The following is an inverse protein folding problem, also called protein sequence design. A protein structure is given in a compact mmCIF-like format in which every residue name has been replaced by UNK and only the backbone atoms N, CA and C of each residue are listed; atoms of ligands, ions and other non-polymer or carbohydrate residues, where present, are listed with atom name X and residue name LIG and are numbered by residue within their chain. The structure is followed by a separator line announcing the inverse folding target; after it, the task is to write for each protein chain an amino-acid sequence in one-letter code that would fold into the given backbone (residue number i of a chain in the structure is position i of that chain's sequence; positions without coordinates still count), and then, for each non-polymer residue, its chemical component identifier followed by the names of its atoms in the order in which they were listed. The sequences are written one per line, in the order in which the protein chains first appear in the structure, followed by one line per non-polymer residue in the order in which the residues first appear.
data_IF_415730204272
#
_entry.id   IF_415730204272
#
_cell.length_a   1.000
_cell.length_b   1.000
_cell.length_c   1.000
_cell.angle_alpha   90.00
_cell.angle_beta   90.00
_cell.angle_gamma   90.00
#
_symmetry.space_group_name_H-M   'P 1'
#
loop_
_entity.id
_entity.type
_entity.pdbx_description
1 polymer ?
#
# COMPACT_ATOMS: atom_id res chain seq x y z
N UNK A 1 36.46 -6.23 18.05
CA UNK A 1 35.87 -5.26 17.46
C UNK A 1 34.16 -6.10 17.41
N UNK A 2 33.30 -5.91 17.87
CA UNK A 2 31.96 -6.35 18.09
C UNK A 2 31.14 -5.46 17.17
N UNK A 3 30.78 -6.00 16.13
CA UNK A 3 29.62 -5.40 15.14
C UNK A 3 28.48 -5.62 15.69
N UNK A 4 27.47 -4.37 15.97
CA UNK A 4 26.13 -4.11 16.38
C UNK A 4 25.42 -5.32 15.13
N UNK A 5 24.91 -6.47 16.51
CA UNK A 5 24.10 -7.21 16.02
C UNK A 5 22.55 -6.93 15.93
N UNK A 6 22.12 -7.10 14.72
CA UNK A 6 20.70 -6.10 13.92
C UNK A 6 20.94 -4.89 14.04
N UNK A 7 20.92 -4.25 13.01
CA UNK A 7 20.60 -2.67 12.27
C UNK A 7 18.90 -2.92 12.91
N UNK A 8 19.35 -1.26 13.36
CA UNK A 8 17.26 -1.25 14.30
C UNK A 8 16.05 -1.73 13.16
N UNK A 9 15.20 -2.00 13.85
CA UNK A 9 13.72 -2.32 12.95
C UNK A 9 13.47 -1.34 12.53
N UNK A 10 12.53 -1.38 11.09
CA UNK A 10 12.77 -0.35 10.33
C UNK A 10 11.38 0.31 10.88
N UNK A 11 10.93 1.78 10.65
CA UNK A 11 9.96 2.43 10.95
C UNK A 11 9.60 3.15 9.95
N UNK A 12 8.19 2.97 9.42
CA UNK A 12 7.70 3.35 8.71
C UNK A 12 6.88 4.34 9.28
N UNK A 13 6.59 5.30 7.88
CA UNK A 13 6.28 7.19 8.48
C UNK A 13 4.73 6.99 7.12
N UNK A 14 3.41 7.01 7.78
CA UNK A 14 2.74 7.97 6.20
C UNK A 14 2.75 9.22 6.15
N UNK A 15 2.96 9.79 5.48
CA UNK A 15 3.31 11.24 5.07
C UNK A 15 2.45 11.49 3.89
N UNK A 16 1.76 11.18 2.91
CA UNK A 16 0.58 11.28 2.51
C UNK A 16 -0.61 10.57 2.50
N UNK A 17 -1.78 11.62 2.69
CA UNK A 17 -2.90 10.27 2.69
C UNK A 17 -4.36 11.42 2.47
N UNK A 18 -4.50 10.72 1.53
CA UNK A 18 -5.87 11.51 0.65
C UNK A 18 -6.54 10.46 -0.09
N UNK A 19 -8.18 11.24 0.02
CA UNK A 19 -9.24 10.60 -0.37
C UNK A 19 -9.80 11.54 -1.88
N UNK A 20 -9.59 10.52 -2.96
CA UNK A 20 -10.10 11.29 -4.29
C UNK A 20 -11.31 11.76 -4.23
N UNK A 21 -11.96 13.12 -4.64
CA UNK A 21 -13.14 13.53 -5.15
C UNK A 21 -14.30 12.74 -5.49
N UNK A 22 -15.46 12.92 -4.85
CA UNK A 22 -16.55 11.26 -5.70
C UNK A 22 -16.86 12.20 -7.02
N UNK A 23 -17.06 11.14 -7.74
CA UNK A 23 -16.95 11.11 -9.16
C UNK A 23 -15.99 11.42 -10.13
N UNK A 24 -14.83 11.18 -9.77
CA UNK A 24 -13.15 11.71 -10.69
C UNK A 24 -13.55 10.03 -11.14
N UNK A 25 -13.25 10.12 -12.79
CA UNK A 25 -13.11 9.22 -13.12
C UNK A 25 -11.69 7.66 -13.34
N UNK A 26 -11.97 6.96 -13.48
CA UNK A 26 -10.84 6.08 -13.09
C UNK A 26 -9.51 6.46 -13.99
N UNK A 27 -9.49 6.89 -15.29
CA UNK A 27 -8.21 7.74 -15.80
C UNK A 27 -7.96 9.47 -15.08
N UNK A 28 -8.62 10.16 -14.40
CA UNK A 28 -8.71 11.33 -13.90
C UNK A 28 -7.34 11.08 -12.33
N UNK A 29 -8.01 9.51 -12.01
CA UNK A 29 -7.81 9.16 -10.73
C UNK A 29 -6.43 8.51 -11.15
N UNK A 30 -6.00 8.12 -11.89
CA UNK A 30 -4.70 7.49 -12.04
C UNK A 30 -4.07 8.41 -12.87
N UNK A 31 -4.32 9.47 -13.54
CA UNK A 31 -3.51 10.20 -13.96
C UNK A 31 -3.17 11.33 -12.73
N UNK A 32 -3.98 11.98 -11.61
CA UNK A 32 -3.67 12.17 -10.49
C UNK A 32 -2.69 11.55 -9.35
N UNK A 33 -2.72 10.59 -9.80
CA UNK A 33 -1.52 9.47 -8.62
C UNK A 33 -0.16 9.31 -9.42
N UNK A 34 -0.10 9.08 -10.95
CA UNK A 34 1.70 9.27 -11.54
C UNK A 34 2.07 10.56 -11.62
N UNK A 35 0.76 12.05 -11.32
CA UNK A 35 1.55 12.98 -11.25
C UNK A 35 2.18 13.39 -9.65
N UNK A 36 1.30 12.23 -9.14
CA UNK A 36 2.32 12.50 -7.13
C UNK A 36 3.42 11.28 -7.32
N UNK A 37 3.36 10.65 -8.17
CA UNK A 37 5.19 9.32 -8.12
C UNK A 37 5.74 9.81 -8.92
N UNK A 38 5.29 10.70 -9.99
CA UNK A 38 6.62 11.65 -10.73
C UNK A 38 6.94 12.77 -10.10
N UNK A 39 6.58 12.95 -8.82
CA UNK A 39 7.39 14.57 -7.76
C UNK A 39 8.47 13.24 -6.94
N UNK A 40 9.36 14.25 -6.47
CA UNK A 40 10.76 14.04 -6.00
C UNK A 40 9.97 13.88 -4.41
N UNK A 41 10.77 12.84 -3.72
CA UNK A 41 11.57 11.98 -3.93
C UNK A 41 10.86 10.42 -4.26
N UNK A 42 9.54 10.53 -4.76
CA UNK A 42 8.94 9.57 -5.16
C UNK A 42 9.54 8.81 -6.35
N UNK A 43 9.95 10.09 -7.41
CA UNK A 43 10.47 9.43 -8.59
C UNK A 43 11.99 8.99 -8.25
N UNK A 44 12.23 9.83 -8.18
CA UNK A 44 14.34 8.81 -7.68
C UNK A 44 14.33 7.98 -7.07
N UNK A 45 13.83 7.29 -5.85
CA UNK A 45 13.49 6.16 -5.44
C UNK A 45 12.84 5.30 -6.72
N UNK A 46 12.15 5.39 -7.35
CA UNK A 46 11.41 4.79 -8.21
C UNK A 46 10.18 3.95 -7.25
N UNK A 47 9.19 4.58 -6.66
CA UNK A 47 8.52 4.28 -5.26
C UNK A 47 7.80 3.08 -5.81
N UNK A 48 8.13 1.61 -5.45
CA UNK A 48 7.10 0.56 -5.52
C UNK A 48 5.41 1.30 -4.76
N UNK A 49 4.74 0.56 -5.77
CA UNK A 49 3.17 0.79 -5.89
C UNK A 49 2.21 -0.38 -5.96
N UNK A 50 1.45 -0.42 -5.24
CA UNK A 50 0.25 -1.51 -4.62
C UNK A 50 -1.20 -1.08 -5.12
N UNK A 51 -1.69 -1.50 -5.62
CA UNK A 51 -3.11 -1.28 -6.53
C UNK A 51 -4.36 -2.26 -5.74
N UNK A 52 -5.33 -1.39 -5.19
CA UNK A 52 -6.41 -2.75 -5.39
C UNK A 52 -7.12 -2.91 -6.30
N UNK A 53 -6.73 -4.35 -7.30
CA UNK A 53 -7.39 -4.73 -8.16
C UNK A 53 -8.76 -5.94 -8.01
N UNK A 54 -9.29 -5.46 -6.91
CA UNK A 54 -10.15 -6.75 -6.49
C UNK A 54 -11.77 -5.72 -6.94
N UNK A 55 -12.90 -6.31 -7.71
CA UNK A 55 -13.93 -6.26 -8.45
C UNK A 55 -13.63 -5.67 -9.60
N UNK A 56 -14.18 -4.02 -9.15
CA UNK A 56 -13.89 -3.33 -10.70
C UNK A 56 -12.56 -2.58 -10.43
N UNK A 57 -11.86 -2.74 -9.58
CA UNK A 57 -10.23 -2.28 -9.87
C UNK A 57 -9.60 -3.08 -10.92
N UNK A 58 -9.84 -4.23 -11.06
CA UNK A 58 -8.69 -4.49 -12.26
C UNK A 58 -9.15 -3.28 -13.36
N UNK A 59 -10.18 -2.33 -14.02
CA UNK A 59 -9.96 -1.37 -14.93
C UNK A 59 -8.93 -0.38 -14.19
N UNK A 60 -8.97 0.06 -12.85
CA UNK A 60 -8.05 0.84 -12.67
C UNK A 60 -6.38 0.59 -12.96
N UNK A 61 -6.27 -1.04 -12.48
CA UNK A 61 -5.21 -1.60 -12.66
C UNK A 61 -4.55 -1.89 -13.99
N UNK A 62 -5.51 -2.06 -15.02
CA UNK A 62 -5.39 -1.93 -16.46
C UNK A 62 -5.25 -0.49 -17.20
N UNK A 63 -5.70 0.52 -16.68
CA UNK A 63 -5.20 1.74 -16.93
C UNK A 63 -3.90 1.85 -16.28
N UNK A 64 -3.24 1.42 -15.08
CA UNK A 64 -1.93 2.00 -15.08
C UNK A 64 -0.90 1.28 -15.59
N UNK A 65 -1.34 -0.25 -16.05
CA UNK A 65 -0.89 -0.44 -16.94
C UNK A 65 -0.27 -0.10 -18.28
N UNK A 66 -1.23 0.70 -18.55
CA UNK A 66 -0.75 1.77 -19.93
C UNK A 66 0.23 3.02 -19.79
N UNK A 67 0.10 3.64 -18.37
CA UNK A 67 1.41 3.93 -17.31
C UNK A 67 2.45 3.62 -17.69
N UNK A 68 3.85 4.00 -18.30
CA UNK A 68 4.81 3.36 -18.35
C UNK A 68 5.24 3.23 -17.42
N UNK A 69 4.91 3.19 -16.05
CA UNK A 69 5.27 3.23 -14.30
C UNK A 69 5.94 2.11 -14.44
N UNK A 70 7.44 1.64 -13.58
CA UNK A 70 7.87 0.55 -13.24
C UNK A 70 7.17 0.56 -11.43
N UNK A 71 7.50 -0.93 -11.41
CA UNK A 71 7.60 -1.03 -9.90
C UNK A 71 5.46 -1.05 -9.37
N UNK A 72 4.83 -1.21 -10.24
CA UNK A 72 3.39 -1.53 -10.19
C UNK A 72 3.01 -2.93 -10.04
N UNK A 73 2.52 -3.24 -8.65
CA UNK A 73 2.31 -4.26 -8.31
C UNK A 73 0.69 -4.19 -8.10
N UNK A 74 -0.37 -5.36 -8.54
CA UNK A 74 -1.67 -5.37 -8.76
C UNK A 74 -1.61 -6.53 -7.32
N UNK A 75 -2.71 -6.30 -6.57
CA UNK A 75 -3.46 -7.04 -5.07
C UNK A 75 -4.80 -7.59 -5.52
N UNK A 76 -4.84 -8.67 -5.42
CA UNK A 76 -6.57 -9.08 -5.41
C UNK A 76 -6.82 -9.37 -3.80
N UNK A 77 -7.85 -8.54 -3.27
CA UNK A 77 -8.16 -9.11 -1.46
C UNK A 77 -8.74 -10.61 -1.81
N UNK A 78 -8.80 -11.34 -1.12
CA UNK A 78 -9.34 -12.75 -0.95
C UNK A 78 -9.92 -12.99 0.31
N UNK A 79 -11.26 -13.16 0.43
CA UNK A 79 -11.93 -14.30 1.81
C UNK A 79 -11.10 -14.87 2.71
N UNK A 80 -9.60 -15.63 2.33
CA UNK A 80 -9.03 -16.47 2.75
C UNK A 80 -8.23 -15.80 4.00
N UNK A 81 -6.83 -16.53 4.21
CA UNK A 81 -6.29 -16.55 5.65
C UNK A 81 -4.68 -16.08 5.12
N UNK A 82 -4.37 -16.36 3.79
CA UNK A 82 -3.09 -15.90 2.94
C UNK A 82 -2.36 -15.26 2.04
N UNK A 83 -1.22 -15.18 1.81
CA UNK A 83 -0.74 -14.39 0.94
C UNK A 83 0.02 -15.14 -0.26
N UNK A 84 -0.41 -14.99 -1.44
CA UNK A 84 0.60 -15.81 -2.50
C UNK A 84 0.40 -14.75 -3.60
N UNK A 85 1.82 -15.07 -4.67
CA UNK A 85 2.45 -14.29 -5.46
C UNK A 85 1.60 -15.29 -6.91
N UNK A 86 1.33 -14.63 -7.39
CA UNK A 86 0.72 -14.98 -8.71
C UNK A 86 1.37 -14.43 -10.33
N UNK A 87 1.09 -14.77 -11.03
CA UNK A 87 1.65 -14.41 -12.22
C UNK A 87 1.19 -12.22 -12.44
N UNK A 88 -0.17 -12.38 -12.33
CA UNK A 88 -0.68 -10.99 -12.37
C UNK A 88 -0.49 -10.04 -10.73
N UNK A 89 0.12 -10.56 -10.18
CA UNK A 89 0.18 -9.84 -8.77
C UNK A 89 0.32 -10.60 -7.77
N UNK A 90 -0.83 -10.07 -6.59
CA UNK A 90 -0.67 -10.96 -5.18
C UNK A 90 -1.86 -10.70 -5.18
N UNK A 91 -2.41 -12.28 -4.55
CA UNK A 91 -3.37 -12.32 -3.75
C UNK A 91 -2.79 -12.18 -2.51
N UNK A 92 -3.58 -11.66 -1.68
CA UNK A 92 -3.99 -11.33 0.46
C UNK A 92 -4.94 -11.57 0.54
N UNK A 93 -5.52 -11.73 1.66
CA UNK A 93 -6.16 -11.70 2.57
C UNK A 93 -6.55 -10.36 2.95
N UNK A 94 -8.13 -9.36 3.07
CA UNK A 94 -7.97 -8.56 4.03
C UNK A 94 -7.53 -8.54 5.26
N UNK A 95 -7.76 -9.76 6.04
CA UNK A 95 -7.08 -10.03 7.35
C UNK A 95 -5.70 -10.00 7.88
N UNK A 96 -4.56 -10.42 6.49
CA UNK A 96 -3.49 -10.28 6.93
C UNK A 96 -3.23 -8.95 6.60
N UNK A 97 -3.28 -8.06 5.24
CA UNK A 97 -3.75 -7.20 4.69
C UNK A 97 -3.97 -6.04 6.45
N UNK A 98 -4.83 -5.98 7.45
CA UNK A 98 -5.34 -5.16 8.61
C UNK A 98 -4.23 -5.62 9.47
N UNK A 99 -3.84 -6.75 10.08
CA UNK A 99 -3.51 -7.15 10.84
C UNK A 99 -2.27 -6.84 10.98
N UNK A 100 -0.80 -6.82 9.61
CA UNK A 100 -0.15 -6.55 9.25
C UNK A 100 0.20 -5.03 10.33
N UNK A 101 -0.73 -4.37 9.83
CA UNK A 101 -0.67 -2.80 9.80
C UNK A 101 -0.82 -2.26 11.09
N UNK A 102 -2.01 -2.99 11.73
CA UNK A 102 -2.36 -3.23 13.47
C UNK A 102 -0.87 -3.13 14.58
N UNK A 103 -0.18 -4.44 14.08
CA UNK A 103 1.35 -5.02 14.67
C UNK A 103 2.05 -3.69 14.60
N UNK A 104 2.38 -3.11 13.40
CA UNK A 104 3.32 -1.88 13.61
C UNK A 104 2.58 -0.83 13.86
N UNK A 105 1.63 -0.95 13.91
CA UNK A 105 0.25 0.58 15.15
C UNK A 105 1.12 0.38 16.44
N UNK A 106 0.90 -0.61 16.91
CA UNK A 106 0.56 -1.46 18.35
C UNK A 106 2.26 -1.62 18.57
N UNK A 107 3.56 -1.80 17.98
CA UNK A 107 4.89 -1.63 18.20
C UNK A 107 4.82 -0.20 18.01
N UNK A 108 4.56 0.64 17.84
CA UNK A 108 5.40 1.85 17.46
C UNK A 108 6.02 2.28 16.56
N UNK A 109 5.99 1.18 15.56
CA UNK A 109 6.95 1.20 14.28
C UNK A 109 6.15 1.83 12.87
N UNK A 110 4.93 2.19 13.32
CA UNK A 110 4.16 2.84 12.30
C UNK A 110 3.74 4.28 12.97
N UNK A 111 4.11 5.14 12.44
CA UNK A 111 3.83 6.59 12.40
C UNK A 111 3.01 7.33 11.49
N UNK A 112 2.27 8.42 11.61
CA UNK A 112 0.77 8.73 10.78
C UNK A 112 1.23 10.25 11.23
N UNK A 113 1.48 10.73 9.98
CA UNK A 113 2.18 12.51 10.61
C UNK A 113 0.59 13.26 10.88
N UNK A 114 0.50 14.04 11.64
CA UNK A 114 -0.43 14.28 12.98
C UNK A 114 -0.90 15.28 11.81
N UNK A 115 -0.53 16.19 10.96
CA UNK A 115 -1.18 16.78 10.26
C UNK A 115 -1.99 16.48 8.63
N UNK A 116 -1.87 15.27 8.69
CA UNK A 116 -2.90 14.85 7.58
C UNK A 116 -3.97 14.75 8.17
N UNK A 117 -5.30 15.22 6.81
CA UNK A 117 -6.23 15.82 7.35
C UNK A 117 -7.18 14.22 8.00
N UNK A 118 -6.70 13.26 7.18
CA UNK A 118 -7.10 12.34 7.87
C UNK A 118 -6.55 11.44 9.26
N UNK A 119 -5.10 11.94 9.37
CA UNK A 119 -4.95 11.05 10.28
C UNK A 119 -5.18 11.15 11.39
N UNK A 120 -5.86 11.48 12.14
CA UNK A 120 -6.58 11.06 13.54
C UNK A 120 -8.00 9.73 13.38
N UNK A 121 -8.57 10.26 12.04
CA UNK A 121 -9.47 9.65 11.39
C UNK A 121 -9.02 7.87 11.55
N UNK A 122 -7.66 7.58 10.46
CA UNK A 122 -7.29 6.24 10.70
C UNK A 122 -6.57 5.99 11.57
N UNK A 123 -5.53 6.83 12.33
CA UNK A 123 -5.83 5.58 13.78
C UNK A 123 -6.22 5.32 14.41
N UNK A 124 -7.91 6.12 14.72
CA UNK A 124 -9.35 5.36 15.68
C UNK A 124 -9.52 4.03 14.87
N UNK A 125 -9.79 4.28 13.17
CA UNK A 125 -10.26 3.21 12.65
C UNK A 125 -9.16 1.61 12.61
N UNK A 126 -7.67 2.39 12.69
CA UNK A 126 -6.99 0.71 12.51
C UNK A 126 -7.26 0.34 14.30
N UNK A 127 -7.31 0.94 15.16
CA UNK A 127 -7.17 0.80 16.62
C UNK A 127 -8.90 -0.31 16.92
N UNK A 128 -9.99 0.31 16.23
CA UNK A 128 -11.58 0.14 16.44
C UNK A 128 -11.34 -1.21 15.43
N UNK A 129 -10.55 -1.57 14.29
CA UNK A 129 -10.77 -2.69 13.84
C UNK A 129 -11.14 -4.06 14.33
N UNK A 130 -12.25 -4.38 14.33
CA UNK A 130 -12.17 -5.78 15.03
C UNK A 130 -12.23 -6.95 14.41
N UNK A 131 -11.90 -8.24 14.15
CA UNK A 131 -12.18 -9.10 13.42
C UNK A 131 -12.85 -10.38 14.23
N UNK A 132 -13.83 -10.37 13.39
CA UNK A 132 -14.86 -11.64 14.34
C UNK A 132 -14.56 -12.83 13.38
N UNK A 133 -14.88 -14.09 13.25
CA UNK A 133 -14.81 -15.05 12.43
C UNK A 133 -16.35 -15.76 12.52
N UNK A 134 -16.73 -16.08 11.12
CA UNK A 134 -18.45 -16.77 11.39
C UNK A 134 -18.12 -18.29 11.61
N UNK A 135 -19.39 -18.89 11.70
CA UNK A 135 -19.31 -20.24 12.03
C UNK A 135 -18.37 -21.02 10.80
N UNK A 136 -17.93 -20.64 9.93
CA UNK A 136 -17.42 -21.56 8.69
C UNK A 136 -16.00 -21.00 9.17
N UNK A 137 -15.60 -20.35 10.02
CA UNK A 137 -14.04 -20.08 10.16
C UNK A 137 -13.49 -18.80 9.48
N UNK A 138 -14.42 -18.35 8.34
CA UNK A 138 -14.00 -17.15 7.85
C UNK A 138 -13.93 -16.04 8.37
N UNK A 139 -12.82 -15.22 8.32
CA UNK A 139 -12.69 -13.63 8.74
C UNK A 139 -14.25 -12.76 8.26
N UNK A 140 -14.84 -12.35 9.59
CA UNK A 140 -15.93 -11.32 9.34
C UNK A 140 -15.55 -9.76 10.11
N UNK A 141 -15.18 -9.06 9.16
CA UNK A 141 -14.58 -7.46 9.54
C UNK A 141 -16.20 -6.60 10.09
N UNK A 142 -15.62 -6.51 11.22
CA UNK A 142 -17.12 -5.90 12.80
C UNK A 142 -17.02 -4.12 12.25
N UNK A 143 -16.33 -3.98 10.95
CA UNK A 143 -16.71 -1.84 10.84
C UNK A 143 -18.00 -2.07 10.09
N UNK A 144 -18.61 -0.82 10.71
CA UNK A 144 -19.90 -0.09 10.06
C UNK A 144 -19.22 -0.04 8.49
N UNK A 145 -19.82 -0.65 7.35
CA UNK A 145 -18.90 -0.78 6.06
C UNK A 145 -19.39 0.79 5.47
N UNK A 146 -18.75 1.61 5.12
CA UNK A 146 -18.60 2.17 3.67
C UNK A 146 -18.02 3.24 3.62
N UNK A 147 -17.65 4.35 4.87
CA UNK A 147 -17.11 5.71 4.79
C UNK A 147 -15.19 5.87 4.74
N UNK A 148 -14.86 4.95 4.83
CA UNK A 148 -13.62 5.34 5.42
C UNK A 148 -12.50 3.70 5.26
N UNK A 149 -13.26 2.89 4.98
CA UNK A 149 -12.58 1.38 4.52
C UNK A 149 -11.10 1.69 4.03
N UNK A 150 -11.98 2.90 2.77
CA UNK A 150 -10.66 3.13 1.60
C UNK A 150 -8.93 3.33 2.55
N UNK A 151 -9.34 4.22 3.15
CA UNK A 151 -7.86 5.16 3.42
C UNK A 151 -6.94 3.85 4.39
N UNK A 152 -7.66 3.41 5.29
CA UNK A 152 -7.29 1.99 6.07
C UNK A 152 -6.51 0.90 4.96
N UNK A 153 -7.25 0.44 3.90
CA UNK A 153 -7.13 -0.33 2.90
C UNK A 153 -5.49 0.17 2.37
N UNK A 154 -6.10 1.27 1.66
CA UNK A 154 -4.41 1.99 0.80
C UNK A 154 -3.51 2.13 1.79
N UNK A 155 -3.74 2.07 3.04
CA UNK A 155 -2.31 2.52 4.36
C UNK A 155 -2.27 1.03 4.11
N UNK A 156 -2.76 -0.50 3.94
CA UNK A 156 -2.43 -1.88 4.46
C UNK A 156 -1.71 -1.98 3.34
N UNK A 157 -2.29 -1.56 1.79
CA UNK A 157 -1.37 -2.22 0.83
C UNK A 157 -0.11 -1.46 0.58
N UNK A 158 -0.26 0.16 1.31
CA UNK A 158 1.52 0.32 1.49
C UNK A 158 2.28 0.01 2.41
N UNK A 159 1.68 -1.15 3.59
CA UNK A 159 2.68 -1.55 4.15
C UNK A 159 2.92 -2.73 4.05
N UNK A 160 1.82 -2.97 3.20
CA UNK A 160 2.00 -4.52 2.85
C UNK A 160 3.10 -4.62 1.60
N UNK A 161 3.70 -3.49 1.11
CA UNK A 161 4.55 -3.27 -0.02
C UNK A 161 6.06 -2.84 0.85
N UNK A 162 5.94 -1.97 1.90
CA UNK A 162 6.84 -1.36 2.42
C UNK A 162 7.57 -2.45 3.39
N UNK A 163 6.71 -3.13 4.34
CA UNK A 163 7.21 -4.22 4.77
C UNK A 163 8.01 -6.15 4.11
N UNK A 164 7.55 -5.68 2.69
CA UNK A 164 8.04 -7.14 2.12
C UNK A 164 9.34 -6.32 0.67
N UNK A 165 10.02 -5.68 1.67
CA UNK A 165 11.55 -5.12 0.84
C UNK A 165 11.86 -7.17 0.07
N UNK A 166 11.59 -6.94 -1.06
CA UNK A 166 12.62 -7.76 -1.99
C UNK A 166 13.60 -7.60 -1.97
N UNK A 167 15.27 -7.93 -1.87
CA UNK A 167 16.27 -6.89 -2.07
C UNK A 167 16.05 -6.97 -3.43
N UNK A 168 16.04 -5.44 -3.79
CA UNK A 168 16.82 -5.08 -4.45
C UNK A 168 17.59 -5.98 -5.56
N UNK A 169 17.95 -6.76 -6.10
CA UNK A 169 18.71 -7.44 -6.79
C UNK A 169 18.95 -6.55 -8.05
N UNK A 170 20.19 -5.87 -8.13
CA UNK A 170 20.68 -5.33 -8.89
C UNK A 170 20.52 -6.33 -10.10
N UNK A 171 19.75 -5.80 -11.31
CA UNK A 171 19.93 -6.39 -12.77
C UNK A 171 19.98 -5.12 -13.14
N UNK A 172 21.10 -4.55 -13.50
CA UNK A 172 21.00 -3.21 -14.01
C UNK A 172 21.11 -3.17 -15.74
N UNK A 173 20.82 -2.38 -16.36
CA UNK A 173 21.49 -1.45 -17.38
C UNK A 173 21.27 -0.01 -17.33
N UNK A 174 22.10 1.24 -17.70
CA UNK A 174 22.38 2.23 -16.64
C UNK A 174 20.89 2.96 -17.79
N UNK A 175 20.81 4.50 -16.95
CA UNK A 175 20.24 5.41 -17.56
C UNK A 175 21.49 6.64 -17.67
N UNK A 176 21.72 6.11 -19.33
CA UNK A 176 23.16 6.94 -19.38
C UNK A 176 22.17 8.42 -20.31
N UNK A 177 22.26 9.79 -19.12
CA UNK A 177 21.39 10.85 -20.08
C UNK A 177 22.91 11.79 -19.50
N UNK A 178 23.58 12.11 -20.74
CA UNK A 178 24.60 12.76 -20.61
C UNK A 178 23.66 14.24 -21.35
N UNK A 179 23.90 15.34 -20.08
CA UNK A 179 23.55 17.27 -20.40
C UNK A 179 24.44 17.00 -21.44
N UNK A 180 23.75 17.90 -22.08
CA UNK A 180 24.28 18.93 -22.98
C UNK A 180 25.18 20.33 -22.52
N UNK A 181 26.18 20.48 -22.45
CA UNK A 181 26.46 21.75 -22.08
C UNK A 181 26.68 23.28 -22.30
#
# INVERSE_FOLDING_TARGET
MHLPSKLPAPVYRIRHLERLPLGMTYPAQVAHVVGLLCRDPLARFEASTYIDGTGVGRAVVDLFKQTRMKRMHAVTITAGTSITRTMDGWHCSKLELISRIQALLHSGALLIEPELADAATLARELQDFRVSFSTAGNPIFGARSGAHDDLVLAAALAIFGATRSEMITEIGLGCGMRLPG
#
